data_IF_101781994793
#
_entry.id   IF_101781994793
#
_cell.length_a   1.000
_cell.length_b   1.000
_cell.length_c   1.000
_cell.angle_alpha   90.00
_cell.angle_beta   90.00
_cell.angle_gamma   90.00
#
_symmetry.space_group_name_H-M   'P 1'
#
loop_
_entity.id
_entity.type
_entity.pdbx_description
1 polymer ?
#
# COMPACT_ATOMS: atom_id res chain seq x y z
N UNK A 1 -0.95 -48.37 -16.88
CA UNK A 1 -1.71 -47.42 -16.38
C UNK A 1 -1.33 -46.21 -16.03
N UNK A 2 -1.34 -45.23 -16.25
CA UNK A 2 -0.85 -43.92 -15.93
C UNK A 2 -1.84 -42.67 -15.27
N UNK A 3 -1.84 -42.93 -13.97
CA UNK A 3 -2.63 -41.98 -12.91
C UNK A 3 -2.68 -40.93 -13.56
N UNK A 4 -3.76 -39.93 -14.86
CA UNK A 4 -3.37 -38.43 -14.79
C UNK A 4 -3.96 -38.37 -13.51
N UNK A 5 -3.53 -37.58 -12.68
CA UNK A 5 -4.22 -36.73 -11.91
C UNK A 5 -4.97 -35.22 -12.25
N UNK A 6 -6.23 -35.23 -11.83
CA UNK A 6 -6.93 -33.97 -12.47
C UNK A 6 -6.34 -33.11 -11.79
N UNK A 7 -6.39 -31.68 -13.08
CA UNK A 7 -5.91 -30.49 -12.92
C UNK A 7 -6.85 -29.74 -12.23
N UNK A 8 -7.38 -29.87 -11.31
CA UNK A 8 -8.50 -28.97 -10.48
C UNK A 8 -7.91 -27.52 -11.19
N UNK A 9 -8.84 -27.22 -11.97
CA UNK A 9 -8.94 -25.43 -12.70
C UNK A 9 -9.62 -24.99 -11.63
N UNK A 10 -9.01 -24.26 -10.67
CA UNK A 10 -9.25 -23.01 -9.69
C UNK A 10 -8.99 -22.29 -10.44
N UNK A 11 -10.06 -21.65 -11.18
CA UNK A 11 -10.04 -19.89 -11.72
C UNK A 11 -9.73 -19.16 -10.77
N UNK A 12 -8.59 -18.94 -10.24
CA UNK A 12 -7.72 -18.10 -9.41
C UNK A 12 -8.20 -16.79 -10.24
N UNK A 13 -8.76 -15.93 -9.61
CA UNK A 13 -8.66 -14.17 -9.78
C UNK A 13 -7.64 -13.93 -9.49
N UNK A 14 -6.36 -13.60 -10.65
CA UNK A 14 -5.42 -12.83 -10.42
C UNK A 14 -5.58 -11.62 -10.47
N UNK A 15 -5.32 -11.20 -8.77
CA UNK A 15 -5.12 -9.75 -8.93
C UNK A 15 -3.94 -8.96 -9.57
N UNK A 16 -3.70 -7.99 -10.14
CA UNK A 16 -2.59 -7.56 -10.40
C UNK A 16 -1.86 -7.13 -8.85
N UNK A 17 -0.58 -7.78 -9.22
CA UNK A 17 0.28 -6.98 -8.15
C UNK A 17 0.41 -8.23 -7.09
N UNK A 18 -0.70 -9.19 -6.88
CA UNK A 18 -0.97 -10.24 -6.12
C UNK A 18 -0.38 -11.58 -6.66
N UNK A 19 0.45 -11.78 -7.66
CA UNK A 19 0.86 -12.83 -8.92
C UNK A 19 2.49 -12.95 -7.71
N UNK A 20 2.41 -14.48 -7.48
CA UNK A 20 4.23 -15.07 -7.38
C UNK A 20 4.63 -15.81 -8.92
N UNK A 21 5.95 -14.79 -9.09
CA UNK A 21 6.69 -14.73 -10.11
C UNK A 21 6.71 -16.31 -10.57
N UNK A 22 6.91 -16.87 -9.29
CA UNK A 22 7.34 -18.41 -9.21
C UNK A 22 6.05 -19.65 -9.74
N UNK A 23 4.74 -18.96 -9.54
CA UNK A 23 3.88 -19.60 -10.33
C UNK A 23 3.26 -19.69 -11.65
N UNK A 24 4.17 -18.62 -11.93
CA UNK A 24 4.13 -18.11 -13.87
C UNK A 24 4.90 -18.77 -14.75
N UNK A 25 5.69 -19.34 -14.21
CA UNK A 25 7.32 -19.94 -14.56
C UNK A 25 6.93 -20.31 -16.22
N UNK A 26 6.14 -21.21 -16.45
CA UNK A 26 5.69 -22.13 -17.22
C UNK A 26 4.78 -21.10 -18.47
N UNK A 27 4.08 -20.02 -17.66
CA UNK A 27 3.54 -18.80 -19.12
C UNK A 27 4.67 -18.52 -20.07
N UNK A 28 4.67 -18.48 -21.24
CA UNK A 28 5.33 -18.14 -22.39
C UNK A 28 5.26 -16.88 -22.39
N UNK A 29 4.26 -15.95 -22.01
CA UNK A 29 4.33 -14.08 -22.42
C UNK A 29 5.06 -13.85 -21.08
N UNK A 30 4.83 -14.41 -19.73
CA UNK A 30 5.49 -13.75 -18.65
C UNK A 30 6.84 -13.90 -18.87
N UNK A 31 7.41 -12.46 -18.38
CA UNK A 31 8.88 -12.07 -18.45
C UNK A 31 9.28 -12.44 -16.78
N UNK A 32 10.13 -13.47 -17.17
CA UNK A 32 11.07 -14.03 -15.49
C UNK A 32 12.14 -12.87 -14.95
N UNK A 33 13.00 -12.46 -16.02
CA UNK A 33 13.78 -11.66 -16.16
C UNK A 33 13.68 -9.94 -15.86
N UNK A 34 12.66 -9.97 -16.70
CA UNK A 34 11.67 -8.08 -15.92
C UNK A 34 11.47 -8.74 -14.78
N UNK A 35 10.42 -9.07 -14.28
CA UNK A 35 9.91 -9.84 -12.98
C UNK A 35 10.96 -9.85 -11.80
N UNK A 36 12.39 -10.20 -12.15
CA UNK A 36 13.14 -10.68 -11.31
C UNK A 36 13.81 -9.01 -11.13
N UNK A 37 14.50 -8.17 -12.44
CA UNK A 37 14.56 -7.05 -12.30
C UNK A 37 13.86 -5.92 -11.04
N UNK A 38 13.07 -6.08 -11.61
CA UNK A 38 11.43 -5.26 -10.53
C UNK A 38 11.30 -5.56 -9.23
N UNK A 39 11.71 -6.61 -8.50
CA UNK A 39 12.08 -7.22 -7.50
C UNK A 39 13.44 -6.62 -6.90
N UNK A 40 14.31 -6.60 -7.27
CA UNK A 40 15.85 -6.12 -7.20
C UNK A 40 15.29 -4.32 -6.94
N UNK A 41 14.49 -3.90 -7.30
CA UNK A 41 14.19 -2.50 -7.24
C UNK A 41 13.50 -2.30 -6.23
N UNK A 42 12.18 -2.74 -5.85
CA UNK A 42 11.30 -2.80 -5.18
C UNK A 42 12.06 -3.70 -3.36
N UNK A 43 13.83 -4.58 -3.43
CA UNK A 43 14.38 -4.80 -2.30
C UNK A 43 14.88 -3.19 -2.06
N UNK A 44 15.10 -2.05 -2.41
CA UNK A 44 15.38 -0.80 -1.45
C UNK A 44 13.65 -0.27 -0.81
N UNK A 45 14.38 0.24 0.25
CA UNK A 45 13.37 0.93 1.35
C UNK A 45 13.91 1.99 1.47
N UNK A 46 12.68 3.10 2.65
CA UNK A 46 13.25 4.62 3.30
C UNK A 46 14.05 4.52 4.11
N UNK A 47 14.38 3.62 4.65
CA UNK A 47 15.29 2.94 6.08
C UNK A 47 16.07 1.70 5.95
N UNK A 48 16.31 1.57 4.37
CA UNK A 48 17.45 0.64 3.92
C UNK A 48 17.79 1.43 2.36
N UNK A 49 18.17 2.52 2.38
CA UNK A 49 18.24 3.13 0.64
C UNK A 49 19.25 2.50 -0.11
N UNK A 50 19.91 2.10 0.47
CA UNK A 50 21.93 1.77 0.16
C UNK A 50 22.02 0.09 0.68
N UNK A 51 21.71 -0.57 -0.93
CA UNK A 51 22.12 -2.16 -0.48
C UNK A 51 23.17 -2.31 -1.46
N UNK A 52 24.02 -3.73 -1.30
CA UNK A 52 25.55 -4.13 -1.90
C UNK A 52 24.35 -5.67 -2.39
N UNK A 53 25.21 -6.43 -3.31
CA UNK A 53 24.85 -7.85 -4.12
C UNK A 53 24.30 -8.86 -3.41
N UNK A 54 24.71 -8.81 -1.93
CA UNK A 54 24.41 -9.71 -0.95
C UNK A 54 23.12 -9.38 -0.40
N UNK A 55 23.17 -8.28 0.35
CA UNK A 55 21.76 -7.70 0.85
C UNK A 55 20.54 -8.04 -0.51
N UNK A 56 20.95 -7.66 -1.43
CA UNK A 56 19.86 -8.01 -2.12
C UNK A 56 19.56 -9.21 -2.54
N UNK A 57 20.76 -10.26 -2.83
CA UNK A 57 20.52 -11.64 -3.09
C UNK A 57 19.45 -12.28 -1.52
N UNK A 58 19.90 -11.90 -0.48
CA UNK A 58 19.05 -12.50 0.67
C UNK A 58 17.63 -11.85 0.54
N UNK A 59 17.79 -10.62 0.07
CA UNK A 59 16.02 -10.00 0.20
C UNK A 59 15.47 -10.80 -0.62
N UNK A 60 15.93 -10.73 -2.08
CA UNK A 60 14.89 -11.32 -3.45
C UNK A 60 15.06 -12.96 -3.45
N UNK A 61 15.72 -13.98 -2.40
CA UNK A 61 15.82 -14.86 -3.16
C UNK A 61 16.90 -15.52 -3.93
N UNK A 62 17.27 -14.34 -5.05
CA UNK A 62 17.90 -14.45 -5.97
C UNK A 62 19.15 -14.74 -6.46
N UNK A 63 19.82 -15.87 -6.94
CA UNK A 63 21.52 -16.09 -7.23
C UNK A 63 21.93 -15.06 -6.97
N UNK A 64 23.43 -14.74 -6.44
CA UNK A 64 24.07 -13.59 -6.76
C UNK A 64 24.78 -13.29 -7.65
N UNK A 65 24.90 -14.41 -9.11
CA UNK A 65 25.52 -13.85 -10.40
C UNK A 65 24.24 -13.26 -11.09
N UNK A 66 22.73 -13.44 -10.36
CA UNK A 66 21.65 -13.15 -11.09
C UNK A 66 21.25 -11.46 -10.80
N UNK A 67 21.71 -11.27 -9.18
CA UNK A 67 21.84 -9.74 -8.76
C UNK A 67 22.92 -8.84 -9.75
N UNK A 68 24.18 -9.54 -9.50
CA UNK A 68 25.08 -9.17 -10.50
C UNK A 68 24.59 -8.14 -11.67
N UNK A 69 23.84 -9.17 -12.52
CA UNK A 69 23.78 -9.17 -13.70
C UNK A 69 22.58 -8.03 -13.59
N UNK A 70 21.71 -8.24 -12.85
CA UNK A 70 20.13 -7.21 -12.95
C UNK A 70 20.74 -5.75 -12.08
N UNK A 71 21.66 -6.10 -11.45
CA UNK A 71 22.07 -4.56 -10.93
C UNK A 71 23.14 -3.86 -11.85
N UNK A 72 24.06 -4.47 -12.76
CA UNK A 72 24.64 -3.66 -13.70
C UNK A 72 23.49 -3.15 -15.13
N UNK A 73 22.53 -4.33 -15.54
CA UNK A 73 21.52 -3.74 -16.50
C UNK A 73 20.56 -2.52 -15.76
N UNK A 74 20.18 -2.48 -14.62
CA UNK A 74 19.46 -1.42 -14.03
C UNK A 74 20.37 -0.14 -13.88
N UNK A 75 21.43 -0.14 -13.68
CA UNK A 75 22.41 0.74 -13.56
C UNK A 75 23.08 1.89 -14.89
N UNK A 76 22.93 0.66 -15.66
CA UNK A 76 23.48 1.62 -17.11
C UNK A 76 22.19 1.91 -17.58
N UNK A 77 20.77 1.56 -17.21
CA UNK A 77 19.39 1.92 -17.57
C UNK A 77 19.15 3.46 -16.68
N UNK A 78 20.03 3.47 -15.57
CA UNK A 78 19.83 4.95 -14.85
C UNK A 78 18.98 4.86 -13.22
N UNK A 79 18.28 3.45 -13.44
CA UNK A 79 17.39 3.15 -12.39
C UNK A 79 18.41 2.53 -10.64
N UNK A 80 19.24 2.26 -11.25
CA UNK A 80 20.31 2.27 -9.69
C UNK A 80 21.54 3.03 -10.26
N UNK A 81 21.93 3.72 -9.04
CA UNK A 81 22.91 4.64 -8.80
C UNK A 81 24.26 3.48 -7.84
N UNK A 82 25.69 3.63 -8.80
CA UNK A 82 26.63 2.79 -7.64
C UNK A 82 27.23 3.85 -6.92
N UNK A 83 27.67 3.91 -5.65
CA UNK A 83 28.66 3.63 -4.75
C UNK A 83 29.54 3.51 -4.97
N UNK A 84 30.83 3.72 -5.67
CA UNK A 84 32.05 3.35 -5.75
C UNK A 84 33.14 3.21 -4.34
N UNK A 85 32.53 4.02 -3.43
CA UNK A 85 33.12 3.54 -2.48
C UNK A 85 33.07 2.68 -1.82
N UNK A 86 31.93 2.09 -1.90
CA UNK A 86 30.87 1.31 -0.51
C UNK A 86 30.76 0.10 -1.66
N UNK A 87 30.41 -0.40 -2.76
CA UNK A 87 30.44 -1.38 -3.57
C UNK A 87 28.67 -1.34 -3.58
N UNK A 88 28.22 -0.15 -2.89
CA UNK A 88 26.52 -0.73 -2.96
C UNK A 88 26.21 0.09 -4.21
N UNK A 89 24.52 -0.37 -3.82
CA UNK A 89 23.68 0.74 -5.35
C UNK A 89 22.47 1.27 -4.03
N UNK A 90 21.89 2.44 -5.08
CA UNK A 90 20.88 3.16 -4.80
C UNK A 90 19.57 3.32 -5.65
N UNK A 91 18.71 2.99 -5.18
CA UNK A 91 17.70 3.98 -6.37
C UNK A 91 18.25 4.85 -7.50
N UNK A 92 18.30 4.75 -8.33
CA UNK A 92 19.05 6.13 -9.73
C UNK A 92 17.17 6.98 -9.87
N UNK A 93 17.72 8.25 -10.27
CA UNK A 93 16.37 9.32 -10.76
C UNK A 93 15.08 8.06 -11.73
N UNK A 94 15.67 8.06 -12.57
CA UNK A 94 14.98 7.05 -13.64
C UNK A 94 13.50 6.35 -13.09
N UNK A 95 14.04 5.82 -11.73
CA UNK A 95 12.65 5.36 -10.97
C UNK A 95 11.42 6.51 -10.76
N UNK A 96 12.23 7.72 -10.31
CA UNK A 96 11.23 9.29 -9.91
C UNK A 96 10.32 9.79 -11.14
N UNK A 97 11.36 9.41 -12.67
CA UNK A 97 11.14 9.61 -13.46
C UNK A 97 9.21 8.56 -13.89
N UNK A 98 9.88 7.51 -13.47
CA UNK A 98 8.88 6.58 -13.60
C UNK A 98 7.33 6.98 -12.62
N UNK A 99 8.09 7.43 -11.97
CA UNK A 99 6.46 7.59 -10.34
C UNK A 99 5.82 8.88 -10.90
N UNK A 100 6.26 9.66 -11.89
CA UNK A 100 5.87 11.26 -11.58
C UNK A 100 4.34 10.90 -12.93
N UNK A 101 4.64 10.49 -14.18
CA UNK A 101 2.99 9.78 -15.18
C UNK A 101 1.92 9.38 -14.15
N UNK A 102 2.50 8.36 -13.21
CA UNK A 102 1.01 8.16 -12.63
C UNK A 102 0.62 8.99 -11.79
N UNK A 103 1.87 10.11 -10.96
CA UNK A 103 0.79 10.74 -9.70
C UNK A 103 0.10 12.39 -10.37
N UNK A 104 0.71 12.24 -11.81
CA UNK A 104 -0.26 13.67 -12.71
C UNK A 104 -1.26 13.08 -13.21
N UNK A 105 -1.59 11.59 -13.51
CA UNK A 105 -2.64 11.10 -13.89
C UNK A 105 -3.81 10.86 -13.05
N UNK A 106 -3.25 11.09 -11.90
CA UNK A 106 -4.77 10.65 -10.39
C UNK A 106 -5.45 12.15 -10.27
N UNK A 107 -6.11 12.22 -11.14
CA UNK A 107 -6.95 13.43 -10.68
C UNK A 107 -7.91 13.48 -9.62
N UNK A 108 -8.20 12.25 -8.81
CA UNK A 108 -8.27 12.30 -7.41
C UNK A 108 -7.20 12.88 -6.02
N UNK A 109 -6.19 12.87 -6.80
CA UNK A 109 -4.97 13.12 -5.55
C UNK A 109 -5.70 14.96 -5.47
N UNK A 110 -5.56 15.35 -6.98
CA UNK A 110 -5.81 16.84 -7.06
C UNK A 110 -7.15 17.44 -6.27
N UNK A 111 -7.88 17.03 -6.89
CA UNK A 111 -8.98 16.92 -5.88
C UNK A 111 -9.26 16.61 -4.39
N UNK A 112 -8.76 15.95 -3.57
CA UNK A 112 -8.97 15.73 -2.55
C UNK A 112 -7.51 16.69 -1.82
N UNK A 113 -6.81 16.94 -2.57
CA UNK A 113 -5.68 18.01 -1.58
C UNK A 113 -6.59 19.13 -0.68
N UNK A 114 -7.22 19.99 -1.11
CA UNK A 114 -7.60 21.16 -0.10
C UNK A 114 -8.41 20.37 0.94
N UNK A 115 -9.25 19.52 0.54
CA UNK A 115 -10.33 18.63 1.68
C UNK A 115 -8.94 18.28 2.96
N UNK A 116 -8.18 17.32 2.07
CA UNK A 116 -7.50 16.72 3.62
C UNK A 116 -6.47 18.25 3.93
N UNK A 117 -5.96 18.92 3.38
CA UNK A 117 -5.69 20.15 4.36
C UNK A 117 -6.39 20.91 5.42
N UNK A 118 -7.26 20.46 4.69
CA UNK A 118 -8.88 21.18 5.48
C UNK A 118 -8.97 20.33 6.65
N UNK A 119 -9.09 19.27 6.39
CA UNK A 119 -9.56 18.25 7.87
C UNK A 119 -8.33 18.21 8.39
N UNK A 120 -6.75 18.01 8.10
CA UNK A 120 -6.03 18.43 9.34
C UNK A 120 -6.06 19.46 10.25
N UNK A 121 -6.42 20.78 9.51
CA UNK A 121 -6.38 22.11 10.51
C UNK A 121 -7.82 21.80 11.27
N UNK A 122 -8.45 21.40 11.29
CA UNK A 122 -10.00 20.92 11.82
C UNK A 122 -9.61 19.54 12.99
N UNK A 123 -8.79 18.89 12.55
CA UNK A 123 -8.24 17.83 13.47
C UNK A 123 -7.44 17.31 14.46
N UNK A 124 -6.32 18.34 13.77
CA UNK A 124 -4.88 18.35 14.34
C UNK A 124 -4.24 16.88 13.96
N UNK A 125 -4.57 16.35 13.21
CA UNK A 125 -4.25 14.81 12.53
C UNK A 125 -3.24 15.06 11.52
N UNK A 126 -2.56 14.15 11.46
CA UNK A 126 -1.95 14.01 10.17
C UNK A 126 -3.05 13.19 9.44
N UNK A 127 -3.02 13.87 7.85
CA UNK A 127 -4.09 13.39 7.15
C UNK A 127 -3.59 12.28 5.81
N UNK A 128 -3.98 11.85 5.22
CA UNK A 128 -3.44 10.91 4.18
C UNK A 128 -4.08 10.25 3.41
N UNK A 129 -3.82 10.18 1.75
CA UNK A 129 -4.64 9.54 0.75
C UNK A 129 -3.52 8.30 0.37
N UNK A 130 -3.98 7.40 0.43
CA UNK A 130 -3.15 6.05 -0.47
C UNK A 130 -4.17 5.13 -1.26
N UNK A 131 -3.34 4.37 -1.58
CA UNK A 131 -3.89 3.66 -2.84
C UNK A 131 -3.57 1.73 -2.43
N UNK A 132 -3.43 1.08 -2.83
CA UNK A 132 -3.25 -0.54 -2.89
C UNK A 132 -2.44 -0.91 -3.70
N UNK A 133 -1.34 -1.06 -3.07
CA UNK A 133 -0.13 -1.67 -4.47
C UNK A 133 0.44 -3.02 -3.50
N UNK A 134 -0.11 -4.04 -4.32
CA UNK A 134 0.26 -5.38 -3.79
C UNK A 134 -0.37 -5.74 -2.62
N UNK A 135 0.42 -6.06 -1.48
CA UNK A 135 -0.31 -6.67 -0.23
C UNK A 135 -0.10 -5.16 1.24
N UNK A 136 0.29 -3.86 0.13
CA UNK A 136 0.70 -2.86 0.98
C UNK A 136 -0.48 -1.84 0.40
N UNK A 137 -0.28 -0.63 1.20
CA UNK A 137 -1.00 0.77 1.05
C UNK A 137 0.18 1.39 0.76
N UNK A 138 0.35 2.09 -0.31
CA UNK A 138 1.55 3.05 -0.81
C UNK A 138 0.35 4.74 -0.68
N UNK A 139 1.12 5.23 0.07
CA UNK A 139 1.03 7.16 0.31
C UNK A 139 0.96 7.74 -0.92
N UNK A 140 -0.33 8.45 -1.47
CA UNK A 140 -0.23 9.33 -2.61
C UNK A 140 -0.27 10.84 -2.46
N UNK A 141 -0.70 11.36 -1.05
CA UNK A 141 -0.28 12.18 -0.55
C UNK A 141 -0.36 12.52 0.63
N UNK A 142 0.01 13.87 1.40
CA UNK A 142 -0.18 14.02 2.90
C UNK A 142 -0.13 14.78 3.42
N UNK A 143 -1.56 15.32 4.58
CA UNK A 143 -1.81 17.16 4.60
C UNK A 143 -1.51 16.88 6.33
N UNK A 144 -0.46 17.98 6.93
CA UNK A 144 -0.15 18.20 8.24
C UNK A 144 0.43 19.48 8.61
N UNK A 145 0.41 19.70 9.75
CA UNK A 145 0.23 20.99 9.93
C UNK A 145 2.06 20.85 10.71
N UNK A 146 2.35 20.13 11.59
CA UNK A 146 3.25 19.73 12.20
C UNK A 146 4.64 19.36 10.65
N UNK A 147 5.55 19.95 10.01
CA UNK A 147 6.09 19.21 9.18
C UNK A 147 7.47 18.66 9.72
N UNK A 148 7.95 18.94 11.22
CA UNK A 148 9.70 18.66 11.85
C UNK A 148 8.97 16.95 12.16
N UNK A 149 8.15 16.22 12.05
CA UNK A 149 8.28 15.05 12.31
C UNK A 149 8.47 14.02 11.40
N UNK A 150 9.32 13.49 11.43
CA UNK A 150 10.31 12.87 10.53
C UNK A 150 10.00 11.29 10.40
N UNK A 151 9.42 11.11 10.91
CA UNK A 151 8.13 9.45 11.00
C UNK A 151 7.08 9.63 10.45
N UNK A 152 6.91 10.21 10.04
CA UNK A 152 5.48 10.62 9.33
C UNK A 152 5.61 9.82 8.11
N UNK A 153 4.62 9.32 7.86
CA UNK A 153 4.22 8.89 5.89
C UNK A 153 4.43 9.80 5.05
N UNK A 154 5.16 9.69 3.89
CA UNK A 154 5.64 11.04 2.85
C UNK A 154 5.08 9.74 1.39
N UNK A 155 4.73 10.64 0.43
CA UNK A 155 4.46 10.06 -0.53
C UNK A 155 5.51 9.07 -1.18
N UNK A 156 4.90 7.85 -1.37
CA UNK A 156 5.65 6.61 -1.93
C UNK A 156 5.66 5.58 -0.77
N UNK A 157 5.80 5.95 0.23
CA UNK A 157 5.88 4.89 1.65
C UNK A 157 4.86 3.83 1.52
N UNK A 158 5.03 3.45 2.05
CA UNK A 158 4.04 2.02 2.09
C UNK A 158 3.96 1.01 3.69
N UNK A 159 2.86 1.09 3.61
CA UNK A 159 2.65 -0.04 5.10
C UNK A 159 1.62 -1.34 4.49
N UNK A 160 1.65 -2.49 5.50
CA UNK A 160 1.50 -3.47 5.24
C UNK A 160 -0.45 -3.04 5.10
N UNK A 161 -1.24 -4.06 4.37
CA UNK A 161 -2.61 -3.64 3.85
C UNK A 161 -3.15 -4.05 5.43
N UNK A 162 -3.11 -5.17 6.13
CA UNK A 162 -3.68 -5.82 7.40
C UNK A 162 -3.53 -4.73 8.47
N UNK A 163 -2.24 -4.25 8.57
CA UNK A 163 -1.56 -3.88 9.56
C UNK A 163 -2.21 -1.88 10.06
N UNK A 164 -2.44 -1.26 8.88
CA UNK A 164 -2.92 -0.43 8.64
C UNK A 164 -4.66 0.27 8.53
N UNK A 165 -5.43 0.73 9.40
CA UNK A 165 -6.74 1.12 8.97
C UNK A 165 -7.15 1.31 7.44
N UNK A 166 -6.06 2.32 7.12
CA UNK A 166 -6.23 2.66 5.20
C UNK A 166 -6.36 1.13 4.81
N UNK A 167 -5.44 -0.01 4.82
CA UNK A 167 -5.64 -0.77 3.92
C UNK A 167 -6.36 -1.93 4.22
N UNK A 168 -7.38 -1.83 5.45
CA UNK A 168 -8.49 -2.68 5.62
C UNK A 168 -9.53 -1.79 5.28
N UNK A 169 -10.09 -0.69 5.39
CA UNK A 169 -10.73 -0.49 4.24
C UNK A 169 -10.81 -0.33 2.98
N UNK A 170 -9.51 -0.17 2.21
CA UNK A 170 -9.13 -0.73 1.18
C UNK A 170 -9.74 -2.05 0.42
N UNK A 171 -9.15 -2.85 1.46
CA UNK A 171 -9.72 -4.70 1.36
C UNK A 171 -11.42 -4.91 1.39
N UNK A 172 -11.89 -3.76 2.02
CA UNK A 172 -13.43 -3.48 1.87
C UNK A 172 -14.05 -3.04 0.86
N UNK A 173 -13.53 -2.56 -0.11
CA UNK A 173 -14.06 -2.51 -1.57
C UNK A 173 -13.93 -3.08 -2.52
N UNK A 174 -13.37 -4.02 -2.30
CA UNK A 174 -13.07 -5.54 -2.65
C UNK A 174 -14.39 -5.91 -2.91
N UNK A 175 -14.79 -6.94 -4.12
CA UNK A 175 -15.62 -7.78 -4.23
C UNK A 175 -15.40 -8.95 -3.52
N UNK A 176 -15.91 -9.83 -2.85
CA UNK A 176 -16.30 -10.83 -2.26
C UNK A 176 -14.60 -12.04 -2.31
N UNK A 177 -14.76 -11.64 -4.08
CA UNK A 177 -14.16 -12.98 -4.63
C UNK A 177 -12.35 -12.27 -4.27
N UNK A 178 -12.00 -10.92 -4.66
CA UNK A 178 -10.84 -10.38 -4.61
C UNK A 178 -10.35 -10.00 -3.03
N UNK A 179 -11.58 -10.01 -2.42
CA UNK A 179 -11.33 -9.69 -0.55
C UNK A 179 -10.48 -11.04 -0.09
N UNK A 180 -11.15 -11.85 -0.69
CA UNK A 180 -10.87 -14.00 -0.51
C UNK A 180 -9.30 -13.85 -0.69
N UNK A 181 -9.34 -13.40 -2.53
CA UNK A 181 -7.93 -13.71 -2.69
C UNK A 181 -6.83 -12.73 -2.27
N UNK A 182 -7.16 -11.80 -2.14
CA UNK A 182 -6.42 -11.18 -1.11
C UNK A 182 -5.89 -11.45 0.17
N UNK A 183 -6.91 -11.55 1.24
CA UNK A 183 -6.43 -12.50 2.31
C UNK A 183 -5.79 -13.56 2.77
N UNK A 184 -6.33 -14.72 1.26
CA UNK A 184 -5.25 -15.82 1.04
C UNK A 184 -3.75 -15.75 0.64
N UNK A 185 -3.29 -14.79 0.15
CA UNK A 185 -2.34 -14.09 -0.39
C UNK A 185 -1.45 -13.81 0.75
N UNK A 186 -1.83 -13.38 1.49
CA UNK A 186 -1.53 -12.38 2.88
C UNK A 186 -0.98 -13.41 3.46
N UNK A 187 -1.86 -14.91 3.63
CA UNK A 187 -1.48 -15.85 4.60
C UNK A 187 -0.79 -16.71 4.20
N UNK A 188 -0.34 -16.80 2.78
CA UNK A 188 0.30 -17.69 2.69
C UNK A 188 1.83 -16.62 2.34
N UNK A 189 2.02 -15.82 1.73
CA UNK A 189 2.89 -14.93 1.83
C UNK A 189 3.73 -14.45 3.25
N UNK A 190 3.01 -14.03 3.69
CA UNK A 190 3.39 -13.31 4.95
C UNK A 190 2.47 -13.80 6.35
N UNK A 191 2.46 -15.16 6.58
CA UNK A 191 1.85 -15.79 8.12
C UNK A 191 1.98 -14.86 8.93
N UNK A 192 2.94 -14.87 9.66
CA UNK A 192 3.22 -13.97 10.93
C UNK A 192 2.49 -12.79 11.21
N UNK A 193 2.50 -11.56 9.87
CA UNK A 193 1.56 -10.42 9.68
C UNK A 193 0.39 -10.16 9.89
N UNK A 194 -0.22 -11.33 8.86
CA UNK A 194 -1.44 -12.42 9.05
C UNK A 194 -2.10 -12.65 9.82
N UNK A 195 -1.60 -13.34 10.87
CA UNK A 195 -1.65 -14.03 12.17
C UNK A 195 -2.23 -12.73 13.25
N UNK A 196 -1.11 -12.22 13.34
CA UNK A 196 -0.75 -10.84 14.45
C UNK A 196 -2.11 -9.35 14.34
N UNK A 197 -2.84 -9.64 12.49
CA UNK A 197 -3.50 -8.43 12.32
C UNK A 197 -5.02 -9.28 11.84
N UNK A 198 -4.96 -10.61 12.13
CA UNK A 198 -6.11 -11.20 11.77
C UNK A 198 -7.42 -10.59 12.51
N UNK A 199 -7.25 -10.52 13.64
CA UNK A 199 -8.68 -9.69 14.25
C UNK A 199 -8.50 -8.65 14.70
N UNK A 200 -7.88 -7.60 14.27
CA UNK A 200 -8.15 -6.05 13.56
C UNK A 200 -8.37 -6.01 12.67
N UNK A 201 -8.29 -6.92 12.00
CA UNK A 201 -9.02 -6.98 10.57
C UNK A 201 -10.60 -7.37 10.49
N UNK A 202 -10.95 -8.59 11.58
CA UNK A 202 -12.25 -9.03 11.75
C UNK A 202 -13.05 -8.18 12.52
N UNK A 203 -12.50 -7.56 13.64
CA UNK A 203 -13.28 -6.14 13.98
C UNK A 203 -13.23 -5.08 13.39
N UNK A 204 -12.83 -4.49 11.97
CA UNK A 204 -12.95 -3.55 11.35
C UNK A 204 -14.04 -3.51 10.58
N UNK A 205 -13.31 -5.35 10.04
CA UNK A 205 -15.34 -5.59 9.30
C UNK A 205 -16.68 -5.38 10.11
N UNK A 206 -16.86 -5.54 11.10
CA UNK A 206 -18.35 -5.08 11.77
C UNK A 206 -18.27 -3.35 11.75
N UNK A 207 -17.42 -3.15 12.75
CA UNK A 207 -16.98 -1.60 12.92
C UNK A 207 -17.24 -0.73 11.51
N UNK A 208 -17.04 -1.58 10.19
CA UNK A 208 -16.59 -0.62 9.12
C UNK A 208 -18.45 -0.93 8.52
N UNK A 209 -19.18 -1.69 8.63
CA UNK A 209 -20.52 -2.31 8.02
C UNK A 209 -21.27 -1.24 9.28
N UNK A 210 -21.14 -1.30 10.45
CA UNK A 210 -22.28 -0.53 11.48
C UNK A 210 -21.99 1.06 11.39
N UNK A 211 -20.57 1.21 10.99
CA UNK A 211 -19.89 3.19 11.56
C UNK A 211 -18.77 3.60 10.40
N UNK A 212 -19.20 2.54 9.32
CA UNK A 212 -18.47 3.41 7.30
C UNK A 212 -16.64 3.59 7.89
N UNK A 213 -16.11 3.24 8.79
CA UNK A 213 -14.58 4.01 9.08
C UNK A 213 -14.06 2.53 9.68
N UNK A 214 -13.05 2.09 9.62
CA UNK A 214 -11.80 1.06 9.88
C UNK A 214 -11.14 2.24 11.15
N UNK A 215 -10.59 1.18 12.29
CA UNK A 215 -9.74 2.11 13.18
C UNK A 215 -8.72 1.03 13.62
N UNK A 216 -7.39 1.85 13.47
CA UNK A 216 -6.10 1.02 14.29
C UNK A 216 -5.94 2.09 15.42
N UNK A 217 -5.64 0.56 16.20
CA UNK A 217 -5.42 1.13 17.84
C UNK A 217 -3.62 1.11 18.26
N UNK A 218 -3.08 1.40 17.25
CA UNK A 218 -1.74 0.71 17.23
C UNK A 218 -0.89 -0.27 16.67
N UNK A 219 -2.13 -0.58 15.76
CA UNK A 219 -1.58 -2.22 15.22
C UNK A 219 -0.25 -2.22 14.56
N UNK A 220 0.06 -1.12 13.50
CA UNK A 220 1.64 -0.52 12.92
C UNK A 220 2.27 -0.14 14.11
N UNK A 221 2.41 0.75 14.63
CA UNK A 221 2.84 1.34 15.32
C UNK A 221 1.96 1.78 16.98
N UNK A 222 2.66 1.00 17.75
CA UNK A 222 1.71 1.33 19.26
C UNK A 222 1.23 2.77 19.80
N UNK A 223 2.28 3.87 19.54
CA UNK A 223 2.08 4.85 19.24
C UNK A 223 1.56 5.82 18.57
N UNK A 224 1.09 5.51 17.89
CA UNK A 224 0.08 6.14 16.38
C UNK A 224 -1.12 5.01 16.43
N UNK A 225 -2.14 5.49 16.22
CA UNK A 225 -3.95 5.64 16.35
C UNK A 225 -4.39 6.11 15.02
N UNK A 226 -5.47 5.85 14.60
CA UNK A 226 -5.62 5.98 12.90
C UNK A 226 -7.40 5.83 13.04
N UNK A 227 -8.13 6.22 12.21
CA UNK A 227 -9.25 6.01 11.41
C UNK A 227 -9.32 6.45 10.03
N UNK A 228 -9.87 5.21 9.17
CA UNK A 228 -9.72 5.32 8.05
C UNK A 228 -10.96 4.79 6.99
N UNK A 229 -11.28 5.92 5.89
CA UNK A 229 -12.41 5.52 5.35
C UNK A 229 -12.06 5.24 3.60
N UNK A 230 -12.55 4.59 2.96
CA UNK A 230 -12.51 4.14 1.40
C UNK A 230 -13.27 5.23 0.75
N UNK A 231 -12.84 5.63 0.08
CA UNK A 231 -13.14 6.53 -1.25
C UNK A 231 -14.00 6.11 -2.12
N UNK A 232 -15.08 5.89 -2.63
CA UNK A 232 -15.83 4.81 -3.85
C UNK A 232 -15.52 5.87 -4.96
N UNK A 233 -14.78 5.34 -5.91
CA UNK A 233 -14.55 5.79 -7.18
C UNK A 233 -15.44 5.00 -8.61
N UNK A 234 -15.34 5.53 -9.33
CA UNK A 234 -15.99 5.02 -10.59
C UNK A 234 -15.42 3.55 -10.81
N UNK A 235 -16.22 2.54 -11.37
CA UNK A 235 -15.47 0.96 -11.19
C UNK A 235 -14.13 1.23 -12.47
N UNK A 236 -13.89 1.89 -12.99
CA UNK A 236 -12.04 2.40 -13.47
C UNK A 236 -11.52 2.83 -12.99
N UNK A 237 -11.51 3.40 -11.89
CA UNK A 237 -10.22 3.91 -11.13
C UNK A 237 -10.08 2.66 -9.98
N UNK A 238 -8.77 2.91 -9.75
CA UNK A 238 -7.92 1.72 -8.50
C UNK A 238 -8.95 2.55 -7.03
N UNK A 239 -9.46 2.00 -6.54
CA UNK A 239 -9.78 2.12 -5.14
C UNK A 239 -9.11 3.18 -4.20
N UNK A 240 -9.29 4.19 -3.37
CA UNK A 240 -8.60 5.11 -2.48
C UNK A 240 -8.99 4.78 -1.46
N UNK A 241 -8.17 5.30 -0.26
CA UNK A 241 -8.85 5.54 0.53
C UNK A 241 -7.53 6.86 1.67
N UNK A 242 -8.97 7.32 2.56
CA UNK A 242 -8.62 8.38 3.49
C UNK A 242 -7.82 7.71 4.62
N UNK A 243 -7.11 8.65 5.57
CA UNK A 243 -7.00 8.31 7.03
C UNK A 243 -6.64 9.36 7.83
N UNK A 244 -7.05 9.33 8.91
CA UNK A 244 -6.48 10.72 10.01
C UNK A 244 -5.79 9.79 11.17
N UNK A 245 -4.40 9.80 11.24
CA UNK A 245 -3.78 9.76 12.40
C UNK A 245 -3.51 10.27 13.41
N UNK A 246 -2.73 9.90 14.49
CA UNK A 246 -2.29 11.26 15.38
C UNK A 246 -2.15 10.01 16.65
N UNK A 247 -1.02 10.75 16.95
CA UNK A 247 0.06 9.87 18.53
C UNK A 247 -1.04 9.84 19.32
N UNK A 248 -0.85 8.96 19.97
CA UNK A 248 -1.38 8.74 21.43
C UNK A 248 -1.63 9.81 22.68
N UNK A 249 0.25 10.00 22.85
CA UNK A 249 0.29 11.28 23.53
C UNK A 249 -0.52 12.94 23.36
N UNK A 250 -1.19 12.95 21.99
CA UNK A 250 -2.00 13.82 22.06
C UNK A 250 -3.05 13.92 21.79
N UNK A 251 -3.59 12.39 22.29
CA UNK A 251 -5.21 11.79 22.35
C UNK A 251 -5.95 11.88 23.31
N UNK A 252 -6.80 12.51 23.55
CA UNK A 252 -7.85 12.32 24.35
C UNK A 252 -8.40 11.29 24.10
N UNK A 253 -8.95 10.57 25.01
CA UNK A 253 -9.75 9.46 25.20
C UNK A 253 -10.75 9.36 23.98
N UNK A 254 -11.25 8.33 23.21
CA UNK A 254 -12.20 8.53 21.90
C UNK A 254 -12.15 9.44 21.34
N UNK A 255 -11.08 10.37 20.56
CA UNK A 255 -11.10 11.33 20.25
C UNK A 255 -11.32 11.04 18.40
N UNK A 256 -10.43 9.87 18.21
CA UNK A 256 -10.45 9.35 16.40
C UNK A 256 -11.98 9.18 16.58
N UNK A 257 -12.71 8.32 16.85
CA UNK A 257 -13.91 7.96 16.40
C UNK A 257 -14.89 8.87 17.02
N UNK A 258 -15.31 9.42 18.12
CA UNK A 258 -16.21 10.52 18.02
C UNK A 258 -16.01 11.75 17.56
N UNK A 259 -14.70 12.34 17.29
CA UNK A 259 -14.66 13.50 16.71
C UNK A 259 -14.38 13.66 15.13
N UNK A 260 -13.21 12.82 15.13
CA UNK A 260 -12.43 12.61 13.62
C UNK A 260 -13.28 11.95 13.03
N UNK A 261 -13.30 10.95 12.89
CA UNK A 261 -14.05 10.05 12.52
C UNK A 261 -15.14 10.57 11.63
N UNK A 262 -16.12 11.45 12.23
CA UNK A 262 -17.40 11.96 11.38
C UNK A 262 -16.88 13.10 10.53
N UNK A 263 -15.85 13.70 10.79
CA UNK A 263 -15.23 14.52 9.66
C UNK A 263 -14.24 14.29 8.41
N UNK A 264 -13.72 12.58 9.22
CA UNK A 264 -13.55 12.20 7.62
C UNK A 264 -14.64 11.02 6.97
N UNK A 265 -15.56 10.66 7.47
CA UNK A 265 -16.47 10.42 6.30
C UNK A 265 -17.59 11.65 6.04
N UNK A 266 -17.99 13.16 6.17
CA UNK A 266 -18.01 14.28 5.96
C UNK A 266 -16.86 14.43 4.63
N UNK A 267 -15.93 14.19 4.82
CA UNK A 267 -14.60 14.57 3.58
C UNK A 267 -14.74 13.94 2.72
N UNK A 268 -14.98 12.44 2.79
CA UNK A 268 -15.14 11.81 1.85
C UNK A 268 -16.32 11.78 0.95
N UNK A 269 -17.51 12.07 1.46
CA UNK A 269 -18.65 12.21 1.12
C UNK A 269 -18.74 13.35 0.25
N UNK A 270 -17.92 14.45 0.41
CA UNK A 270 -17.72 15.71 -0.64
C UNK A 270 -16.60 15.43 -1.33
N UNK A 271 -15.68 14.70 -1.42
CA UNK A 271 -14.97 14.22 -2.56
C UNK A 271 -15.39 13.25 -3.55
N UNK A 272 -16.27 12.12 -3.01
CA UNK A 272 -17.26 11.56 -3.86
C UNK A 272 -17.70 12.27 -5.01
N UNK A 273 -18.69 13.05 -3.94
CA UNK A 273 -19.85 14.53 -5.03
C UNK A 273 -18.77 15.11 -5.82
N UNK A 274 -17.65 15.68 -5.57
CA UNK A 274 -17.01 16.69 -6.54
C UNK A 274 -16.26 15.36 -7.64
N UNK A 275 -16.21 14.23 -7.61
CA UNK A 275 -16.11 13.06 -8.49
C UNK A 275 -17.30 13.03 -9.36
N UNK A 276 -18.21 13.15 -8.96
CA UNK A 276 -19.48 12.79 -9.74
C UNK A 276 -20.31 11.32 -9.33
N UNK A 277 -20.06 11.06 -7.99
CA UNK A 277 -20.90 10.08 -7.32
C UNK A 277 -21.92 10.65 -6.65
N UNK A 278 -22.77 10.46 -7.09
CA UNK A 278 -23.99 10.98 -6.94
C UNK A 278 -24.26 10.13 -5.31
N UNK A 279 -24.51 10.78 -4.26
CA UNK A 279 -24.74 10.12 -2.93
C UNK A 279 -26.74 9.01 -3.32
N UNK A 280 -26.42 7.86 -3.25
CA UNK A 280 -27.29 7.58 -3.26
C UNK A 280 -27.96 7.68 -1.58
N UNK A 281 -29.10 7.98 -1.69
CA UNK A 281 -29.69 7.80 0.03
C UNK A 281 -30.10 6.52 0.57
#
# INVERSE_FOLDING_TARGET
>A
MTTSKPKTCMTSITLPGLVDPHDLADDRQFSMNLARGLEVLRAFTGTEPVLGNRELADRTGLPKPTVSRLTYTLTLLGYLARDPSQQKYRLGSGVLSLSHPLLASLHIRQAARPLLEQLARNTGCTVNLGMRDRANVVYLDTARLDVTNQYLPDIGSTRPLLAAAMGRALILTCTPAERTAILNYLRLHDRELYNKHRLAWEADRELYAEHGFCHSRGDWRKDIHAVAVAVRLPQREQPVAINCTLATYRMPKDKLTREVAPLLLDTVRQLEAAHGLRSTN
#
